data_IF_501690525765
#
_entry.id   IF_501690525765
#
_cell.length_a   1.000
_cell.length_b   1.000
_cell.length_c   1.000
_cell.angle_alpha   90.00
_cell.angle_beta   90.00
_cell.angle_gamma   90.00
#
_symmetry.space_group_name_H-M   'P 1'
#
loop_
_entity.id
_entity.type
_entity.pdbx_description
1 polymer ?
#
# COMPACT_ATOMS: atom_id res chain seq x y z
N UNK A 1 -8.70 15.86 -0.23
CA UNK A 1 -9.44 14.96 -0.55
C UNK A 1 -8.90 13.31 -1.49
N UNK A 2 -9.01 12.10 -0.80
CA UNK A 2 -8.69 10.89 -1.44
C UNK A 2 -9.92 10.69 -2.53
N UNK A 3 -9.77 10.03 -3.57
CA UNK A 3 -10.47 9.41 -4.46
C UNK A 3 -10.02 8.41 -4.66
N UNK A 4 -10.75 7.30 -4.71
CA UNK A 4 -10.62 6.09 -5.54
C UNK A 4 -11.24 5.54 -7.09
N UNK A 5 -10.27 4.33 -7.79
CA UNK A 5 -10.88 4.19 -9.11
C UNK A 5 -11.73 2.74 -8.94
N UNK A 6 -11.30 1.90 -8.26
CA UNK A 6 -11.81 0.57 -7.62
C UNK A 6 -11.01 -0.36 -6.72
N UNK A 7 -10.97 -1.14 -6.23
CA UNK A 7 -10.73 -2.29 -5.43
C UNK A 7 -10.42 -3.64 -5.93
N UNK A 8 -9.47 -4.45 -5.48
CA UNK A 8 -9.16 -5.78 -5.85
C UNK A 8 -8.78 -6.57 -4.20
N UNK A 9 -9.31 -7.68 -4.49
CA UNK A 9 -8.42 -9.06 -3.37
C UNK A 9 -7.22 -9.23 -4.20
N UNK A 10 -6.42 -9.09 -3.22
CA UNK A 10 -4.52 -9.49 -3.89
C UNK A 10 -4.06 -10.41 -2.52
N UNK A 11 -2.99 -10.72 -3.51
CA UNK A 11 -2.23 -11.71 -2.25
C UNK A 11 -0.44 -11.15 -2.50
N UNK A 12 -0.42 -10.66 -2.54
CA UNK A 12 1.31 -10.75 -3.00
C UNK A 12 1.67 -9.38 -2.69
N UNK A 13 0.67 -8.58 -2.82
CA UNK A 13 1.27 -6.81 -2.46
C UNK A 13 2.31 -6.73 -0.93
N UNK A 14 0.89 -7.71 -0.14
CA UNK A 14 1.57 -7.34 1.20
C UNK A 14 2.01 -9.11 1.56
N UNK A 15 2.66 -9.06 2.04
CA UNK A 15 3.28 -10.75 1.89
C UNK A 15 2.57 -11.22 3.37
N UNK A 16 2.02 -12.42 3.17
CA UNK A 16 1.41 -13.43 4.45
C UNK A 16 -0.59 -12.69 4.70
N UNK A 17 -0.42 -11.66 3.31
CA UNK A 17 -2.04 -11.00 3.67
C UNK A 17 -2.73 -11.47 2.59
N UNK A 18 -4.20 -11.41 2.99
CA UNK A 18 -4.67 -11.28 1.97
C UNK A 18 -5.56 -9.63 1.87
N UNK A 19 -5.47 -9.12 0.67
CA UNK A 19 -5.73 -7.46 0.70
C UNK A 19 -6.51 -6.91 0.59
N UNK A 20 -7.67 -6.23 0.48
CA UNK A 20 -8.61 -5.12 -0.08
C UNK A 20 -7.44 -4.00 -0.27
N UNK A 21 -7.51 -4.06 -1.90
CA UNK A 21 -6.54 -3.39 -2.34
C UNK A 21 -7.23 -2.17 -2.61
N UNK A 22 -7.13 -0.62 -2.50
CA UNK A 22 -7.83 0.35 -2.87
C UNK A 22 -7.01 0.92 -3.70
N UNK A 23 -7.16 1.30 -5.24
CA UNK A 23 -6.62 1.96 -6.08
C UNK A 23 -6.81 3.29 -5.59
N UNK A 24 -6.15 4.14 -5.28
CA UNK A 24 -6.11 5.87 -5.19
C UNK A 24 -5.60 6.53 -6.18
N UNK A 25 -6.91 7.26 -6.80
CA UNK A 25 -6.34 8.19 -8.47
C UNK A 25 -5.80 9.35 -7.71
N UNK A 26 -5.34 10.11 -8.36
CA UNK A 26 -4.20 11.54 -8.31
C UNK A 26 -2.87 11.25 -8.28
N UNK A 27 -2.13 9.92 -8.42
CA UNK A 27 -1.17 9.68 -8.02
C UNK A 27 -0.22 10.78 -8.83
N UNK A 28 0.52 11.78 -7.80
CA UNK A 28 1.67 13.09 -8.57
C UNK A 28 2.90 12.26 -8.97
N UNK A 29 3.29 11.47 -8.55
CA UNK A 29 4.96 10.76 -8.83
C UNK A 29 4.73 10.22 -10.20
N UNK A 30 3.94 9.42 -11.27
CA UNK A 30 3.88 9.64 -12.75
C UNK A 30 5.24 9.04 -13.35
N UNK A 31 5.03 8.19 -12.21
CA UNK A 31 6.52 7.06 -12.53
C UNK A 31 6.86 6.67 -14.03
N UNK A 32 7.32 6.68 -15.15
CA UNK A 32 7.58 6.11 -16.26
C UNK A 32 7.40 4.18 -16.38
N UNK A 33 6.22 4.35 -17.34
CA UNK A 33 6.39 2.77 -17.01
C UNK A 33 5.38 2.13 -15.84
N UNK A 34 4.75 2.66 -15.07
CA UNK A 34 3.68 2.78 -14.10
C UNK A 34 3.25 1.50 -14.65
N UNK A 35 3.11 0.63 -13.93
CA UNK A 35 1.68 -0.66 -14.48
C UNK A 35 -0.06 0.38 -13.95
N UNK A 36 0.33 1.52 -13.38
CA UNK A 36 -0.95 2.05 -12.79
C UNK A 36 -1.49 3.68 -13.50
N UNK A 37 -0.64 3.98 -14.49
CA UNK A 37 -1.04 5.14 -15.24
C UNK A 37 -2.88 5.53 -15.13
N UNK A 38 -3.49 4.68 -15.02
CA UNK A 38 -4.66 5.09 -14.79
C UNK A 38 -4.94 5.68 -13.47
N UNK A 39 -4.60 5.52 -12.32
CA UNK A 39 -4.31 5.79 -11.44
C UNK A 39 -3.79 7.58 -11.51
N UNK A 40 -3.19 8.33 -12.32
CA UNK A 40 -2.61 9.61 -12.60
C UNK A 40 -3.61 10.78 -12.52
N UNK A 41 -4.65 10.35 -12.77
CA UNK A 41 -5.69 11.55 -13.03
C UNK A 41 -6.65 11.37 -11.79
N UNK A 42 -6.87 12.55 -11.03
CA UNK A 42 -7.50 12.56 -9.82
C UNK A 42 -9.11 12.25 -10.22
N UNK A 43 -9.70 11.18 -10.47
CA UNK A 43 -11.09 10.88 -10.50
C UNK A 43 -11.55 9.61 -9.53
N UNK A 44 -12.95 9.13 -9.56
CA UNK A 44 -13.39 8.08 -9.48
C UNK A 44 -14.30 8.94 -8.16
N UNK A 45 -14.30 7.47 -7.03
CA UNK A 45 -15.39 8.26 -5.96
C UNK A 45 -14.47 8.44 -5.07
N UNK A 46 -15.22 9.33 -3.87
CA UNK A 46 -14.81 10.11 -2.65
C UNK A 46 -14.61 8.91 -1.78
N UNK A 47 -13.15 8.71 -1.47
CA UNK A 47 -13.03 7.82 -0.39
C UNK A 47 -12.92 8.35 0.85
N UNK A 48 -14.14 8.06 1.77
CA UNK A 48 -13.97 8.58 3.23
C UNK A 48 -14.16 7.37 3.84
N UNK A 49 -13.91 8.14 5.11
CA UNK A 49 -14.09 6.61 5.87
C UNK A 49 -15.62 6.18 5.93
N UNK A 50 -16.56 6.89 6.09
CA UNK A 50 -17.91 5.48 5.70
C UNK A 50 -17.70 5.05 4.11
N UNK A 51 -17.32 5.84 3.13
CA UNK A 51 -17.46 4.71 2.17
C UNK A 51 -15.84 3.61 2.17
N UNK A 52 -14.83 4.03 3.15
CA UNK A 52 -13.85 3.14 3.69
C UNK A 52 -14.45 1.58 4.36
N UNK A 53 -16.04 2.05 4.77
CA UNK A 53 -16.45 0.98 5.67
C UNK A 53 -17.23 0.14 5.46
N UNK A 54 -18.03 0.65 4.26
CA UNK A 54 -18.62 -0.01 3.35
C UNK A 54 -17.75 -0.72 2.11
N UNK A 55 -16.63 -1.07 2.08
CA UNK A 55 -16.03 -1.58 1.23
C UNK A 55 -14.99 -2.94 2.17
N UNK A 56 -14.58 -2.43 3.28
CA UNK A 56 -14.97 -3.46 4.79
C UNK A 56 -15.72 -4.23 4.79
N UNK A 57 -16.59 -3.71 5.30
CA UNK A 57 -17.69 -4.77 5.02
C UNK A 57 -17.95 -5.84 3.85
N UNK A 58 -17.74 -5.32 2.88
CA UNK A 58 -18.41 -5.79 1.73
C UNK A 58 -17.19 -7.39 1.35
N UNK A 59 -16.13 -7.35 2.32
CA UNK A 59 -14.91 -8.14 2.25
C UNK A 59 -14.45 -8.29 3.43
N UNK A 60 -14.72 -8.49 4.50
CA UNK A 60 -14.62 -8.69 5.96
C UNK A 60 -13.70 -10.16 6.07
N UNK A 61 -14.61 -11.11 5.41
CA UNK A 61 -14.55 -12.14 5.85
C UNK A 61 -13.08 -12.71 4.88
N UNK A 62 -13.25 -12.54 3.88
CA UNK A 62 -11.95 -12.52 2.66
C UNK A 62 -10.46 -12.27 3.79
N UNK A 63 -10.61 -11.02 4.10
CA UNK A 63 -10.01 -10.05 4.04
C UNK A 63 -8.57 -10.27 5.69
N UNK A 64 -7.44 -10.02 5.36
CA UNK A 64 -6.47 -9.90 6.47
C UNK A 64 -6.24 -7.96 6.44
N UNK A 65 -6.04 -7.64 5.80
CA UNK A 65 -5.41 -6.22 5.18
C UNK A 65 -6.08 -5.76 4.53
N UNK A 66 -5.99 -4.46 5.11
CA UNK A 66 -6.64 -2.71 3.67
C UNK A 66 -5.35 -2.47 3.54
N UNK A 67 -5.28 -2.31 1.85
CA UNK A 67 -3.96 -1.75 1.33
C UNK A 67 -4.36 -0.36 0.57
N UNK A 68 -3.52 0.61 0.89
CA UNK A 68 -3.66 2.12 0.41
C UNK A 68 -2.98 1.93 -0.81
N UNK A 69 -3.59 2.06 -2.20
CA UNK A 69 -1.99 1.70 -3.11
C UNK A 69 -2.46 3.14 -3.93
N UNK A 70 -1.39 3.61 -3.14
CA UNK A 70 -1.27 5.76 -3.93
C UNK A 70 -1.67 6.24 -2.68
N UNK A 71 -2.08 7.57 -3.04
CA UNK A 71 -2.61 8.12 -2.22
C UNK A 71 -1.47 9.80 -1.73
N UNK A 72 -0.49 9.61 -2.78
CA UNK A 72 0.78 10.81 -2.13
C UNK A 72 0.24 11.97 -2.76
N UNK A 73 -0.68 12.52 -3.27
CA UNK A 73 -1.70 13.66 -3.12
C UNK A 73 -1.82 14.54 -1.80
N UNK A 74 -2.68 13.49 -0.76
CA UNK A 74 -2.82 13.85 0.18
C UNK A 74 -2.51 12.50 1.57
N UNK A 75 -1.03 12.63 2.18
CA UNK A 75 -0.88 11.43 2.61
C UNK A 75 -1.42 11.77 4.28
N UNK A 76 -1.94 12.82 5.13
CA UNK A 76 -3.05 12.94 6.25
C UNK A 76 -3.99 12.56 5.54
N UNK A 77 -4.58 12.53 4.77
CA UNK A 77 -6.16 11.84 4.85
C UNK A 77 -5.92 10.18 5.03
N UNK A 78 -4.32 9.92 3.92
CA UNK A 78 -4.06 8.08 4.29
C UNK A 78 -3.87 8.02 5.65
N UNK A 79 -3.20 8.32 5.82
CA UNK A 79 -3.10 8.39 7.48
C UNK A 79 -3.82 8.21 8.61
N UNK A 80 -5.33 9.22 8.39
CA UNK A 80 -5.99 9.48 8.89
C UNK A 80 -7.67 8.60 8.59
N UNK A 81 -7.47 8.15 7.88
CA UNK A 81 -7.91 6.29 7.07
C UNK A 81 -7.34 5.31 7.72
N UNK A 82 -5.86 4.93 7.75
CA UNK A 82 -5.42 4.11 8.38
C UNK A 82 -5.56 4.34 9.85
N UNK A 83 -5.69 5.21 10.73
CA UNK A 83 -5.93 5.34 12.05
C UNK A 83 -7.55 4.82 11.96
N UNK A 84 -9.01 5.19 11.37
CA UNK A 84 -10.01 5.03 11.26
C UNK A 84 -10.22 2.95 11.50
N UNK A 85 -9.12 2.64 10.61
CA UNK A 85 -8.99 0.88 10.26
C UNK A 85 -8.77 0.46 11.49
N UNK A 86 -7.57 0.93 12.45
CA UNK A 86 -7.11 0.21 13.77
C UNK A 86 -8.42 0.46 14.28
N UNK A 87 -8.31 1.53 15.01
CA UNK A 87 -9.73 1.71 15.46
C UNK A 87 -10.86 1.00 15.55
N UNK A 88 -11.40 0.96 14.11
CA UNK A 88 -12.84 0.57 14.04
C UNK A 88 -12.94 -0.56 13.35
N UNK A 89 -11.86 -1.27 12.41
CA UNK A 89 -11.86 -2.53 12.30
C UNK A 89 -11.02 -3.68 13.01
N UNK A 90 -10.47 -3.29 14.36
CA UNK A 90 -9.78 -4.03 15.08
C UNK A 90 -9.29 -5.82 14.82
N UNK A 91 -8.50 -5.99 14.28
CA UNK A 91 -7.96 -7.29 13.66
C UNK A 91 -7.16 -7.17 12.19
N UNK A 92 -7.90 -6.10 11.85
CA UNK A 92 -7.31 -5.90 10.27
C UNK A 92 -5.77 -5.26 10.46
N UNK A 93 -5.23 -5.23 9.65
CA UNK A 93 -3.55 -4.77 9.51
C UNK A 93 -3.88 -3.28 8.17
N UNK A 94 -3.13 -2.87 8.20
CA UNK A 94 -3.23 -1.75 7.05
C UNK A 94 -1.75 -1.78 6.26
N UNK A 95 -1.88 -1.65 4.86
CA UNK A 95 -0.53 -1.32 4.62
C UNK A 95 -0.46 -0.20 3.42
N UNK A 96 0.17 0.64 3.18
CA UNK A 96 0.32 1.69 2.42
C UNK A 96 1.41 1.16 1.48
N UNK A 97 1.11 1.41 -0.20
CA UNK A 97 2.34 1.65 -0.98
C UNK A 97 2.47 3.30 -1.90
N UNK A 98 3.84 4.44 -0.96
CA UNK A 98 3.82 5.29 -1.61
C UNK A 98 4.62 4.99 -2.55
N UNK A 99 4.77 6.14 -3.66
CA UNK A 99 6.17 6.14 -4.83
C UNK A 99 6.91 7.31 -4.22
N UNK A 100 7.13 8.02 -2.93
CA UNK A 100 8.21 8.41 -2.69
C UNK A 100 8.95 7.59 -2.11
N UNK A 101 10.66 8.49 -1.95
CA UNK A 101 11.68 7.66 -1.37
C UNK A 101 11.29 7.71 -0.14
N UNK A 102 11.20 8.37 0.81
CA UNK A 102 10.83 8.09 2.04
C UNK A 102 9.66 8.72 2.92
N UNK A 103 9.27 7.95 4.18
CA UNK A 103 8.22 7.97 4.42
C UNK A 103 7.92 9.43 4.85
N UNK A 104 6.64 10.28 4.58
CA UNK A 104 6.40 11.65 4.97
C UNK A 104 6.25 11.63 5.98
N UNK A 105 6.99 13.10 6.78
CA UNK A 105 6.70 13.56 7.81
C UNK A 105 5.29 13.65 8.73
N UNK A 106 4.11 14.06 7.53
CA UNK A 106 3.13 14.49 7.86
C UNK A 106 2.31 13.06 8.30
N UNK A 107 2.58 11.95 8.80
CA UNK A 107 1.96 10.86 9.07
C UNK A 107 2.48 10.42 10.00
N UNK A 108 2.00 9.15 10.99
CA UNK A 108 2.21 8.22 11.90
C UNK A 108 2.78 6.92 11.68
N UNK A 109 3.75 6.54 11.61
CA UNK A 109 4.24 5.27 10.62
C UNK A 109 3.62 4.54 11.81
N UNK A 110 3.21 4.74 13.10
CA UNK A 110 2.62 3.57 14.17
C UNK A 110 0.89 3.22 13.51
N UNK A 111 0.67 3.90 12.66
CA UNK A 111 -1.16 3.40 11.84
C UNK A 111 -0.70 2.50 11.11
N UNK A 112 0.55 1.81 10.54
CA UNK A 112 0.74 1.55 9.63
C UNK A 112 1.21 -0.12 10.02
N UNK A 113 1.23 -1.19 9.26
CA UNK A 113 1.77 -2.89 9.88
C UNK A 113 2.72 -2.95 8.20
N UNK A 114 2.56 -2.30 7.15
CA UNK A 114 3.06 -2.27 5.97
C UNK A 114 3.71 -1.00 5.40
N UNK A 115 4.26 -0.59 5.36
CA UNK A 115 4.79 0.77 3.84
C UNK A 115 5.76 0.33 3.29
N UNK A 116 5.34 0.68 2.02
CA UNK A 116 5.95 0.17 0.85
C UNK A 116 6.80 1.60 -0.10
N UNK A 117 7.98 2.14 -0.17
CA UNK A 117 8.15 3.51 -0.61
C UNK A 117 8.98 2.93 -1.57
N UNK A 118 9.39 4.22 -2.67
CA UNK A 118 10.18 4.18 -4.09
C UNK A 118 9.31 4.01 -5.18
N UNK A 119 9.53 5.33 -5.55
CA UNK A 119 8.82 5.35 -7.19
C UNK A 119 9.97 3.78 -7.99
N UNK A 120 8.64 3.89 -9.07
CA UNK A 120 8.73 2.32 -9.72
C UNK A 120 9.59 2.94 -11.36
N UNK A 121 11.20 2.66 -11.34
CA UNK A 121 12.28 2.93 -11.87
C UNK A 121 12.48 1.69 -12.91
N UNK A 122 12.08 2.03 -14.02
CA UNK A 122 11.68 0.72 -15.10
C UNK A 122 13.37 -0.38 -14.99
N UNK A 123 14.56 0.68 -14.82
CA UNK A 123 16.05 -0.59 -15.16
C UNK A 123 16.13 -0.84 -14.19
N UNK A 124 15.58 -0.78 -12.41
CA UNK A 124 15.59 -1.56 -11.67
C UNK A 124 14.70 -2.34 -11.11
N UNK A 125 13.60 -1.83 -11.71
CA UNK A 125 12.46 -2.82 -11.69
C UNK A 125 11.35 -2.97 -10.41
N UNK A 126 10.65 -3.61 -10.32
CA UNK A 126 9.39 -3.55 -9.11
C UNK A 126 10.14 -4.31 -7.99
N UNK A 127 9.42 -4.77 -6.41
CA UNK A 127 9.20 -4.94 -5.20
C UNK A 127 10.31 -6.45 -5.60
N UNK A 128 9.76 -7.37 -6.84
CA UNK A 128 9.94 -8.37 -6.89
C UNK A 128 11.63 -8.70 -7.50
N UNK A 129 12.07 -7.64 -8.02
CA UNK A 129 13.75 -7.55 -8.75
C UNK A 129 14.60 -7.20 -7.46
N UNK A 130 15.55 -7.80 -7.20
CA UNK A 130 16.93 -7.88 -6.49
C UNK A 130 17.43 -6.11 -6.70
N UNK A 131 17.52 -5.61 -7.83
CA UNK A 131 18.49 -4.65 -7.70
C UNK A 131 17.33 -3.45 -7.89
N UNK A 132 16.33 -3.57 -7.25
CA UNK A 132 15.07 -2.57 -7.20
C UNK A 132 15.47 -1.40 -6.19
N UNK A 133 14.93 -0.21 -6.08
CA UNK A 133 15.13 0.98 -5.63
C UNK A 133 13.74 1.06 -4.30
N UNK A 134 12.75 -0.11 -4.72
CA UNK A 134 11.66 -0.09 -3.81
C UNK A 134 11.94 -0.32 -2.53
N UNK A 135 11.38 -0.27 -1.58
CA UNK A 135 11.47 -1.23 -0.17
C UNK A 135 9.72 -1.10 0.47
N UNK A 136 9.96 -2.65 0.71
CA UNK A 136 8.80 -2.82 1.89
C UNK A 136 9.26 -2.62 3.22
N UNK A 137 8.82 -2.52 4.67
CA UNK A 137 9.10 -2.07 5.54
C UNK A 137 7.54 -2.95 6.17
N UNK A 138 7.93 -3.70 7.45
CA UNK A 138 7.17 -4.51 7.75
C UNK A 138 7.19 -4.05 9.46
N UNK A 139 6.29 -3.50 10.46
CA UNK A 139 6.29 -3.65 11.70
C UNK A 139 6.15 -4.37 12.95
N UNK A 140 7.13 -4.15 13.29
CA UNK A 140 7.47 -5.08 14.47
C UNK A 140 6.64 -5.10 15.90
N UNK A 141 6.62 -5.90 16.50
CA UNK A 141 5.94 -6.06 18.12
C UNK A 141 6.43 -4.60 19.15
N UNK A 142 7.70 -4.46 18.67
CA UNK A 142 7.84 -3.54 19.80
C UNK A 142 7.69 -2.17 18.98
N UNK A 143 7.56 -1.93 17.82
CA UNK A 143 6.88 -0.20 16.69
C UNK A 143 7.83 -0.13 15.89
N UNK A 144 9.03 -0.95 16.27
CA UNK A 144 10.13 -0.50 14.89
C UNK A 144 10.15 -1.16 13.59
N UNK A 145 10.29 -0.83 12.34
CA UNK A 145 10.37 -1.42 11.26
C UNK A 145 11.84 -1.95 10.61
N UNK A 146 11.09 -3.13 9.78
CA UNK A 146 12.18 -4.14 9.28
C UNK A 146 12.33 -3.99 7.28
N UNK A 147 12.97 -4.58 7.41
CA UNK A 147 13.00 -4.20 5.51
C UNK A 147 13.14 -5.88 5.18
N UNK A 148 11.82 -6.12 4.70
CA UNK A 148 11.25 -6.88 3.99
C UNK A 148 11.41 -7.21 2.88
N UNK A 149 11.95 -6.49 2.05
CA UNK A 149 11.83 -5.91 0.50
C UNK A 149 12.28 -7.61 -0.11
N UNK A 150 13.29 -8.59 0.37
CA UNK A 150 13.76 -9.63 -0.01
C UNK A 150 12.73 -10.77 -0.71
N UNK A 151 11.81 -10.56 0.36
CA UNK A 151 10.87 -11.40 0.11
C UNK A 151 10.07 -11.89 -0.89
N UNK A 152 9.90 -10.76 -2.04
CA UNK A 152 9.45 -10.21 -2.82
C UNK A 152 10.27 -11.04 -4.44
N UNK A 153 11.70 -11.74 -4.04
CA UNK A 153 12.70 -11.79 -4.90
C UNK A 153 12.24 -12.90 -5.12
N UNK A 154 11.94 -13.37 -6.55
CA UNK A 154 10.94 -14.83 -7.26
C UNK A 154 12.58 -15.81 -7.48
N UNK A 155 13.29 -15.01 -8.00
CA UNK A 155 14.58 -15.58 -8.32
C UNK A 155 15.36 -16.34 -7.43
N UNK A 156 15.35 -16.07 -6.22
CA UNK A 156 16.05 -16.90 -5.21
C UNK A 156 14.84 -17.96 -4.67
N UNK A 157 13.98 -18.43 -5.12
CA UNK A 157 12.79 -19.70 -5.26
C UNK A 157 13.13 -20.69 -6.14
N UNK A 158 13.54 -19.62 -7.32
CA UNK A 158 14.16 -20.61 -8.69
C UNK A 158 15.80 -21.44 -8.27
N UNK A 159 16.52 -20.37 -7.82
CA UNK A 159 17.79 -20.64 -7.51
C UNK A 159 17.96 -21.92 -6.41
N UNK A 160 17.04 -21.86 -5.88
CA UNK A 160 17.10 -23.37 -4.59
C UNK A 160 16.56 -24.69 -5.72
N UNK A 161 15.83 -24.62 -6.17
CA UNK A 161 15.75 -25.71 -7.59
C UNK A 161 16.46 -26.21 -7.98
#
# INVERSE_FOLDING_TARGET
MLRYINTDIVFQEFPDEVTLAINISGCPCRCPGCHSQFLWANRGDELTAEALSALIHGAKDTITCVGFMGGDGDPVAVDQLAKYVQERHNGLKVGWYTGRTAISPLIDQQHFDYIKVGPYLRHLGGLDSPRTNQRMYRRCTDGSFEDITSRFWKHQIGNNL
#
